data_IF_040678781137
#
_entry.id   IF_040678781137
#
_cell.length_a   1.000
_cell.length_b   1.000
_cell.length_c   1.000
_cell.angle_alpha   90.00
_cell.angle_beta   90.00
_cell.angle_gamma   90.00
#
_symmetry.space_group_name_H-M   'P 1'
#
loop_
_entity.id
_entity.type
_entity.pdbx_description
1 polymer ?
#
# COMPACT_ATOMS: atom_id res chain seq x y z
N UNK A 1 -19.28 23.79 6.97
CA UNK A 1 -19.52 23.70 5.91
C UNK A 1 -19.23 22.24 5.29
N UNK A 2 -19.85 21.51 3.71
CA UNK A 2 -19.89 20.52 3.95
C UNK A 2 -18.71 19.75 3.62
N UNK A 3 -18.37 18.77 4.00
CA UNK A 3 -17.38 17.97 3.98
C UNK A 3 -17.36 17.62 2.42
N UNK A 4 -16.14 18.01 1.99
CA UNK A 4 -15.76 18.09 0.55
C UNK A 4 -15.98 16.43 0.38
N UNK A 5 -17.02 15.92 -0.56
CA UNK A 5 -17.72 14.59 -0.87
C UNK A 5 -16.26 14.27 -1.72
N UNK A 6 -15.31 13.48 -1.22
CA UNK A 6 -14.52 12.77 -1.29
C UNK A 6 -14.90 11.51 -1.52
N UNK A 7 -14.79 11.01 -3.17
CA UNK A 7 -15.30 9.29 -3.16
C UNK A 7 -14.53 8.47 -2.72
N UNK A 8 -15.51 7.67 -2.07
CA UNK A 8 -14.13 6.31 -0.84
C UNK A 8 -13.75 5.44 -2.02
N UNK A 9 -14.42 5.36 -3.26
CA UNK A 9 -14.36 4.25 -4.36
C UNK A 9 -12.77 4.37 -4.62
N UNK A 10 -11.83 3.21 -4.47
CA UNK A 10 -10.30 3.14 -4.89
C UNK A 10 -10.27 4.24 -6.52
N UNK A 11 -9.98 4.88 -6.83
CA UNK A 11 -9.67 5.39 -8.08
C UNK A 11 -8.50 5.10 -8.56
N UNK A 12 -7.98 4.18 -9.87
CA UNK A 12 -6.87 4.13 -10.78
C UNK A 12 -5.97 5.47 -10.41
N UNK A 13 -4.45 5.14 -9.86
CA UNK A 13 -3.68 6.58 -9.66
C UNK A 13 -3.46 7.38 -10.99
N UNK A 14 -2.81 8.51 -10.70
CA UNK A 14 -2.37 9.72 -11.98
C UNK A 14 -2.04 8.74 -12.94
N UNK A 15 -2.34 8.17 -13.93
CA UNK A 15 -0.88 7.85 -15.28
C UNK A 15 0.13 9.08 -15.23
N UNK A 16 0.03 10.01 -15.42
CA UNK A 16 0.78 11.19 -15.45
C UNK A 16 1.71 11.03 -14.61
N UNK A 17 3.34 11.89 -14.27
CA UNK A 17 4.31 11.36 -13.70
C UNK A 17 4.19 12.73 -12.28
N UNK A 18 3.04 13.33 -11.96
CA UNK A 18 3.34 14.36 -11.32
C UNK A 18 2.10 14.24 -10.07
N UNK A 19 1.35 13.53 -9.79
CA UNK A 19 0.47 13.35 -8.83
C UNK A 19 0.66 11.83 -7.60
N UNK A 20 0.49 12.22 -6.74
CA UNK A 20 0.56 11.65 -5.64
C UNK A 20 -0.24 10.50 -5.18
N UNK A 21 0.34 8.96 -4.98
CA UNK A 21 -0.37 7.60 -4.63
C UNK A 21 -0.80 7.51 -4.12
N UNK A 22 -2.11 7.56 -3.14
CA UNK A 22 -2.39 7.03 -1.53
C UNK A 22 -1.83 5.46 -1.52
N UNK A 23 -1.93 4.64 -1.87
CA UNK A 23 -1.70 3.69 -1.75
C UNK A 23 -0.52 2.91 -1.56
N UNK A 24 0.34 3.63 -2.34
CA UNK A 24 1.67 3.17 -2.41
C UNK A 24 2.37 4.49 -1.70
N UNK A 25 2.59 5.63 -1.38
CA UNK A 25 3.20 6.62 -1.26
C UNK A 25 2.30 7.02 -0.01
N UNK A 26 1.13 7.65 0.51
CA UNK A 26 0.78 7.87 1.53
C UNK A 26 0.28 6.91 2.72
N UNK A 27 -0.67 5.48 2.70
CA UNK A 27 -0.79 4.55 3.07
C UNK A 27 0.48 4.25 4.26
N UNK A 28 1.68 3.63 3.31
CA UNK A 28 3.00 3.50 4.27
C UNK A 28 2.89 4.38 5.61
N UNK A 29 2.80 5.50 5.00
CA UNK A 29 3.33 6.49 5.94
C UNK A 29 2.59 6.65 7.39
N UNK A 30 1.22 6.65 6.80
CA UNK A 30 0.18 6.39 8.06
C UNK A 30 0.40 5.58 8.85
N UNK A 31 0.31 4.55 7.87
CA UNK A 31 0.35 3.04 9.03
C UNK A 31 1.90 2.67 9.71
N UNK A 32 2.96 3.64 9.08
CA UNK A 32 4.20 3.42 9.39
C UNK A 32 4.47 4.57 11.03
N UNK A 33 3.97 5.13 10.69
CA UNK A 33 4.42 6.65 11.47
C UNK A 33 2.85 6.50 12.66
N UNK A 34 1.51 6.63 12.48
CA UNK A 34 0.35 7.00 13.05
C UNK A 34 -0.31 5.71 13.69
N UNK A 35 -0.65 4.70 13.06
CA UNK A 35 -1.35 3.27 12.65
C UNK A 35 -0.49 2.60 13.52
N UNK A 36 -0.28 2.66 14.92
CA UNK A 36 0.65 1.98 15.72
C UNK A 36 -0.24 1.55 16.78
N UNK A 37 0.42 0.85 17.51
CA UNK A 37 0.10 -0.23 18.90
C UNK A 37 0.18 0.89 19.99
N UNK A 38 -0.94 1.35 20.53
CA UNK A 38 -1.14 2.60 21.64
C UNK A 38 -1.17 3.97 20.97
N UNK A 39 -1.29 4.13 19.57
CA UNK A 39 -1.25 5.37 18.54
C UNK A 39 -2.97 5.51 18.00
N UNK A 40 -2.51 5.27 17.30
CA UNK A 40 -3.91 5.53 16.18
C UNK A 40 -4.75 4.44 15.36
N UNK A 41 -3.98 2.76 15.93
CA UNK A 41 -4.50 1.52 15.15
C UNK A 41 -5.89 1.65 15.52
N UNK A 42 -6.45 -0.27 14.49
CA UNK A 42 -7.46 -0.40 14.71
C UNK A 42 -7.71 -1.11 16.57
N UNK A 43 -6.70 -1.52 17.21
CA UNK A 43 -7.18 -2.46 18.18
C UNK A 43 -7.02 -1.18 19.68
N UNK A 44 -6.06 -0.30 19.51
CA UNK A 44 -5.76 0.22 20.76
C UNK A 44 -5.78 1.74 20.79
N UNK A 45 -6.97 2.52 20.00
CA UNK A 45 -6.29 4.25 19.22
C UNK A 45 -6.98 4.86 20.31
N UNK A 46 -5.78 6.24 20.39
CA UNK A 46 -5.81 6.88 21.34
C UNK A 46 -7.05 7.57 20.03
N UNK A 47 -7.95 8.81 20.96
CA UNK A 47 -8.78 10.26 20.69
C UNK A 47 -9.96 9.46 19.79
N UNK A 48 -10.50 8.19 19.62
CA UNK A 48 -10.74 7.70 18.89
C UNK A 48 -10.75 7.67 17.01
N UNK A 49 -8.98 8.12 17.18
CA UNK A 49 -8.75 7.89 15.80
C UNK A 49 -7.83 6.74 15.28
N UNK A 50 -8.40 5.89 14.38
CA UNK A 50 -8.23 5.65 13.40
C UNK A 50 -7.46 6.03 12.01
N UNK A 51 -6.02 5.31 11.58
CA UNK A 51 -5.42 5.74 10.74
C UNK A 51 -4.81 4.79 10.35
N UNK A 52 -5.21 3.62 9.71
CA UNK A 52 -4.93 2.24 9.34
C UNK A 52 -4.90 1.98 7.51
N UNK A 53 -6.16 2.66 7.06
CA UNK A 53 -6.81 2.38 6.47
C UNK A 53 -7.41 4.17 5.35
N UNK A 54 -7.99 4.07 4.18
CA UNK A 54 -8.24 5.55 3.44
C UNK A 54 -9.57 5.89 3.71
N UNK A 55 -10.70 4.62 4.40
CA UNK A 55 -12.50 5.27 4.71
C UNK A 55 -11.52 5.91 6.29
N UNK A 56 -10.78 5.34 7.45
CA UNK A 56 -10.42 5.94 8.46
C UNK A 56 -9.31 7.17 8.75
N UNK A 57 -8.43 7.48 7.98
CA UNK A 57 -8.03 8.35 7.82
C UNK A 57 -8.86 9.37 6.87
N UNK A 58 -9.57 9.47 6.30
CA UNK A 58 -10.60 10.85 5.53
C UNK A 58 -11.80 10.64 6.42
N UNK A 59 -12.01 9.93 7.74
CA UNK A 59 -12.96 10.02 8.38
C UNK A 59 -13.43 11.48 9.01
N UNK A 60 -12.39 11.62 9.55
CA UNK A 60 -11.87 13.28 10.35
C UNK A 60 -10.63 13.76 10.74
N UNK A 61 -10.84 14.98 10.19
CA UNK A 61 -9.57 15.83 10.55
C UNK A 61 -8.87 16.29 9.21
N UNK A 62 -9.32 15.54 8.08
CA UNK A 62 -9.09 16.07 6.62
C UNK A 62 -9.61 16.74 5.95
N UNK A 63 -9.26 18.06 5.33
CA UNK A 63 -9.99 18.84 4.74
C UNK A 63 -8.79 18.62 3.15
N UNK A 64 -10.41 17.82 2.39
CA UNK A 64 -9.55 17.67 1.35
C UNK A 64 -9.68 18.86 0.33
N UNK A 65 -8.27 18.65 -0.71
CA UNK A 65 -7.99 20.20 -1.32
C UNK A 65 -7.60 21.65 -0.46
N UNK A 66 -7.31 21.32 1.26
CA UNK A 66 -6.68 22.35 2.08
C UNK A 66 -5.50 21.45 3.22
N UNK A 67 -4.38 21.46 2.77
CA UNK A 67 -3.35 20.91 4.20
C UNK A 67 -3.61 21.44 4.99
N UNK A 68 -3.70 23.00 4.80
CA UNK A 68 -3.56 23.93 6.07
C UNK A 68 -5.17 23.81 7.22
N UNK A 69 -5.97 23.49 6.50
CA UNK A 69 -7.18 23.17 7.18
C UNK A 69 -7.50 21.79 7.90
N UNK A 70 -6.50 20.82 7.32
CA UNK A 70 -6.54 19.28 7.95
C UNK A 70 -5.85 19.32 9.35
N UNK A 71 -6.23 18.94 10.30
CA UNK A 71 -5.78 18.64 11.74
C UNK A 71 -4.88 17.90 12.30
N UNK A 72 -4.69 16.76 11.30
CA UNK A 72 -4.08 15.96 10.97
C UNK A 72 -2.92 16.06 10.38
N UNK A 73 -2.90 16.95 9.44
CA UNK A 73 -1.29 17.55 8.76
C UNK A 73 -0.76 18.68 9.62
N UNK A 74 -1.76 19.55 10.11
CA UNK A 74 -1.13 20.36 10.74
C UNK A 74 -0.28 19.97 11.96
N UNK A 75 -0.55 18.81 13.10
CA UNK A 75 0.00 18.17 14.49
C UNK A 75 1.53 17.82 13.44
N UNK A 76 1.62 17.77 12.84
CA UNK A 76 3.04 16.94 12.23
C UNK A 76 4.11 18.47 12.17
N UNK A 77 3.50 19.35 12.57
CA UNK A 77 4.42 20.63 12.76
C UNK A 77 4.20 20.99 14.02
N UNK A 78 3.50 20.64 15.03
CA UNK A 78 3.06 21.10 16.42
C UNK A 78 4.61 20.27 17.11
N UNK A 79 4.61 21.10 18.81
CA UNK A 79 5.70 20.83 19.35
C UNK A 79 5.51 20.54 20.71
N UNK A 80 6.09 20.20 21.69
CA UNK A 80 6.06 19.40 22.94
C UNK A 80 4.64 18.34 23.16
N UNK A 81 3.96 18.57 23.74
CA UNK A 81 2.75 17.43 23.92
C UNK A 81 2.06 17.32 23.11
N UNK A 82 1.89 18.28 22.17
CA UNK A 82 0.78 18.22 20.83
C UNK A 82 1.92 17.69 19.43
N UNK A 83 2.81 17.29 19.55
CA UNK A 83 3.92 16.82 18.67
C UNK A 83 3.39 15.75 18.18
N UNK A 84 3.15 14.67 16.65
CA UNK A 84 2.37 13.89 16.49
C UNK A 84 3.79 13.26 15.24
N UNK A 85 4.43 12.41 15.54
CA UNK A 85 4.24 11.14 16.64
C UNK A 85 5.08 11.76 18.17
N UNK A 86 4.55 11.36 18.86
CA UNK A 86 4.52 11.61 20.30
C UNK A 86 6.20 11.40 20.66
N UNK A 87 7.22 12.55 21.49
CA UNK A 87 8.67 11.65 21.89
C UNK A 87 8.47 10.45 22.96
N UNK A 88 8.91 9.34 22.79
CA UNK A 88 10.39 9.45 21.71
C UNK A 88 10.23 9.00 20.43
N UNK A 89 9.38 8.74 19.60
CA UNK A 89 9.25 8.42 18.80
C UNK A 89 10.02 9.65 17.55
N UNK A 90 10.17 8.68 16.72
CA UNK A 90 11.33 9.36 15.51
C UNK A 90 9.67 9.95 14.98
N UNK A 91 9.72 11.41 14.51
CA UNK A 91 9.95 12.41 13.28
C UNK A 91 9.60 11.76 12.10
N UNK A 92 8.49 12.36 11.18
CA UNK A 92 8.69 12.55 10.42
C UNK A 92 9.51 13.33 9.43
N UNK A 93 10.33 13.15 8.33
CA UNK A 93 10.97 13.81 7.23
C UNK A 93 10.20 15.21 6.50
N UNK A 94 10.72 15.70 6.52
CA UNK A 94 10.21 17.13 5.20
C UNK A 94 9.44 16.49 4.49
N UNK A 95 10.41 15.63 3.80
CA UNK A 95 9.93 15.25 2.70
C UNK A 95 8.12 14.22 2.53
N UNK A 96 8.44 13.33 3.75
CA UNK A 96 7.14 12.49 4.13
C UNK A 96 5.96 13.08 4.72
N UNK A 97 6.53 14.97 5.25
CA UNK A 97 5.26 15.49 5.89
C UNK A 97 5.06 16.57 4.12
N UNK A 98 6.04 16.91 3.35
CA UNK A 98 5.19 17.36 2.12
C UNK A 98 4.55 16.66 1.46
N UNK A 99 5.20 14.90 1.43
CA UNK A 99 4.36 13.88 0.43
C UNK A 99 2.66 14.02 0.84
N UNK A 100 2.54 14.02 2.25
CA UNK A 100 1.35 13.82 2.81
C UNK A 100 0.42 15.32 2.60
N UNK A 101 0.73 16.70 2.63
CA UNK A 101 0.44 17.58 2.90
C UNK A 101 0.08 17.94 0.67
N UNK A 102 0.90 17.48 -0.16
CA UNK A 102 0.74 17.22 -1.87
C UNK A 102 -0.48 16.30 -2.22
N UNK A 103 -0.72 14.79 -1.14
CA UNK A 103 -1.63 14.17 -1.58
C UNK A 103 -2.96 14.68 -1.01
N UNK A 104 -3.08 15.90 0.25
CA UNK A 104 -3.99 16.20 0.47
C UNK A 104 -4.82 17.54 -0.23
N UNK A 105 -3.54 18.19 -0.66
CA UNK A 105 -4.26 19.62 -1.36
C UNK A 105 -4.55 19.11 -3.15
N UNK A 106 -3.86 18.13 -3.51
CA UNK A 106 -4.31 17.56 -4.57
C UNK A 106 -5.52 16.47 -4.44
N UNK A 107 -6.50 17.00 -3.29
CA UNK A 107 -7.93 16.28 -3.70
C UNK A 107 -8.18 14.85 -2.47
N UNK A 108 -6.70 14.55 -1.72
CA UNK A 108 -7.20 13.21 -0.90
C UNK A 108 -7.36 12.16 -1.25
N UNK A 109 -7.68 12.00 -2.55
CA UNK A 109 -8.20 11.03 -3.53
C UNK A 109 -7.63 9.31 -3.09
N UNK A 110 -8.31 8.39 -2.98
CA UNK A 110 -7.76 6.96 -2.87
C UNK A 110 -7.17 6.60 -3.81
N UNK A 111 -6.25 6.52 -4.48
CA UNK A 111 -5.24 6.46 -5.47
C UNK A 111 -4.72 5.26 -5.34
N UNK A 112 -5.08 4.24 -6.09
CA UNK A 112 -4.68 3.20 -6.23
C UNK A 112 -3.88 2.40 -7.41
N UNK A 113 -2.93 1.60 -7.55
CA UNK A 113 -2.18 1.29 -8.32
C UNK A 113 -1.35 2.43 -9.48
N UNK A 114 -0.58 3.63 -8.67
CA UNK A 114 -0.14 4.78 -9.62
C UNK A 114 1.28 4.31 -9.75
N UNK A 115 2.15 3.61 -9.11
CA UNK A 115 3.42 3.16 -9.08
C UNK A 115 3.51 1.77 -10.26
N UNK A 116 2.80 1.64 -10.67
CA UNK A 116 2.63 0.45 -12.06
C UNK A 116 2.52 1.43 -13.20
N UNK A 117 3.45 0.83 -14.06
CA UNK A 117 3.57 0.27 -15.47
C UNK A 117 2.43 -1.07 -15.68
N UNK A 118 1.60 -1.11 -14.84
CA UNK A 118 0.53 -1.92 -14.74
C UNK A 118 -0.59 -1.70 -15.62
N UNK A 119 0.16 -1.63 -16.49
CA UNK A 119 -1.49 -2.06 -17.68
C UNK A 119 -1.76 -3.66 -17.62
N UNK A 120 -3.22 -3.65 -17.19
CA UNK A 120 -3.80 -5.41 -16.90
C UNK A 120 -3.72 -5.80 -17.78
N UNK A 121 -2.82 -5.10 -19.46
CA UNK A 121 -2.98 -6.13 -20.67
C UNK A 121 -1.62 -6.96 -20.38
N UNK A 122 -0.58 -6.25 -19.93
CA UNK A 122 0.83 -6.34 -20.33
C UNK A 122 1.15 -7.38 -18.75
N UNK A 123 1.00 -8.55 -19.35
CA UNK A 123 1.15 -9.58 -17.92
C UNK A 123 1.85 -10.70 -18.21
N UNK A 124 3.70 -10.22 -19.34
CA UNK A 124 4.03 -10.94 -19.23
C UNK A 124 5.18 -11.31 -18.49
N UNK A 125 5.90 -12.62 -18.54
CA UNK A 125 6.83 -13.16 -17.29
C UNK A 125 8.01 -12.19 -17.18
N UNK A 126 8.99 -12.14 -17.95
CA UNK A 126 9.48 -11.83 -17.96
C UNK A 126 10.12 -9.92 -18.61
N UNK A 127 8.56 -9.23 -18.56
CA UNK A 127 8.28 -8.16 -18.84
C UNK A 127 7.64 -7.43 -16.93
N UNK A 128 6.42 -8.05 -16.67
CA UNK A 128 6.01 -7.50 -15.98
C UNK A 128 5.81 -8.13 -14.43
N UNK A 129 5.85 -9.58 -14.60
CA UNK A 129 5.20 -10.81 -13.25
C UNK A 129 6.17 -10.79 -12.51
N UNK A 130 8.10 -10.96 -13.19
CA UNK A 130 9.43 -10.75 -12.63
C UNK A 130 9.67 -9.68 -12.04
N UNK A 131 8.99 -8.70 -12.48
CA UNK A 131 9.43 -6.69 -12.11
C UNK A 131 8.34 -7.36 -10.47
N UNK A 132 6.99 -8.00 -10.24
CA UNK A 132 6.55 -7.76 -9.04
C UNK A 132 7.13 -8.80 -8.38
N UNK A 133 7.15 -9.92 -8.89
CA UNK A 133 8.00 -11.19 -7.78
C UNK A 133 9.08 -10.54 -6.96
N UNK A 134 10.21 -9.77 -7.68
CA UNK A 134 11.26 -9.73 -7.31
C UNK A 134 11.61 -8.50 -6.65
N UNK A 135 10.20 -7.30 -6.42
CA UNK A 135 10.20 -6.65 -5.96
C UNK A 135 9.23 -6.68 -4.75
N UNK A 136 8.39 -7.76 -4.83
CA UNK A 136 7.49 -8.00 -3.56
C UNK A 136 7.73 -9.50 -2.57
N UNK A 137 8.66 -10.50 -3.70
CA UNK A 137 8.50 -11.57 -3.08
C UNK A 137 9.67 -11.97 -2.83
N UNK A 138 11.15 -12.00 -3.34
CA UNK A 138 11.86 -12.98 -3.18
C UNK A 138 12.87 -12.00 -2.03
N UNK A 139 11.88 -10.82 -1.02
CA UNK A 139 12.50 -10.36 -0.41
C UNK A 139 13.07 -11.65 0.75
N UNK A 140 12.19 -12.29 1.10
CA UNK A 140 11.65 -13.72 2.04
C UNK A 140 11.51 -14.95 1.22
N UNK A 141 11.57 -15.22 0.15
CA UNK A 141 11.49 -15.90 -0.52
C UNK A 141 12.24 -16.27 -1.56
N UNK A 142 13.84 -16.62 -1.45
CA UNK A 142 14.96 -16.74 -2.00
C UNK A 142 15.90 -17.36 -1.95
N UNK A 143 16.47 -18.19 -2.31
CA UNK A 143 17.93 -18.89 -2.25
C UNK A 143 17.89 -20.10 -1.41
N UNK A 144 18.49 -20.58 -0.91
CA UNK A 144 18.95 -21.46 0.40
C UNK A 144 17.98 -21.58 1.69
N UNK A 145 17.43 -20.15 1.83
CA UNK A 145 17.16 -19.72 3.21
C UNK A 145 16.04 -19.52 2.96
N UNK A 146 15.02 -19.65 2.22
CA UNK A 146 14.05 -18.79 1.47
C UNK A 146 12.66 -19.10 2.64
N UNK A 147 11.59 -18.21 3.06
CA UNK A 147 10.55 -18.73 3.77
C UNK A 147 9.60 -19.74 3.86
N UNK A 148 9.26 -20.22 4.97
CA UNK A 148 8.53 -21.57 4.34
C UNK A 148 9.00 -22.79 2.69
N UNK A 149 10.12 -22.53 2.71
CA UNK A 149 11.20 -24.27 1.81
C UNK A 149 10.44 -22.92 0.58
N UNK A 150 10.10 -22.12 0.10
CA UNK A 150 9.42 -21.89 -1.18
C UNK A 150 10.56 -20.25 -1.84
N UNK A 151 11.23 -21.09 -2.95
CA UNK A 151 12.11 -19.65 -3.42
C UNK A 151 11.44 -19.36 -4.52
N UNK A 152 11.09 -17.92 -4.50
CA UNK A 152 10.50 -17.79 -5.66
C UNK A 152 11.71 -16.83 -7.10
N UNK A 153 12.76 -16.99 -6.73
CA UNK A 153 13.99 -16.30 -7.28
C UNK A 153 14.16 -16.60 -8.76
N UNK A 154 12.87 -17.68 -8.96
CA UNK A 154 13.35 -17.99 -10.60
C UNK A 154 12.24 -18.38 -11.12
N UNK A 155 12.03 -18.97 -12.54
CA UNK A 155 10.70 -18.69 -13.20
C UNK A 155 10.33 -20.29 -13.01
N UNK A 156 10.84 -21.15 -12.71
CA UNK A 156 10.39 -22.54 -12.59
C UNK A 156 9.78 -22.40 -11.05
N UNK A 157 10.58 -22.14 -10.32
CA UNK A 157 10.02 -22.01 -9.39
C UNK A 157 8.35 -21.54 -8.50
N UNK A 158 8.70 -20.01 -9.47
CA UNK A 158 7.12 -19.34 -9.79
C UNK A 158 5.61 -20.02 -10.40
N UNK A 159 6.16 -20.69 -11.75
CA UNK A 159 5.51 -21.67 -12.16
C UNK A 159 4.62 -22.17 -11.36
N UNK A 160 5.47 -22.95 -10.48
CA UNK A 160 4.84 -24.22 -9.36
C UNK A 160 3.81 -23.77 -8.89
N UNK A 161 4.30 -22.63 -8.00
CA UNK A 161 3.56 -21.40 -7.09
C UNK A 161 2.29 -21.18 -7.84
N UNK A 162 2.68 -21.00 -8.95
CA UNK A 162 1.33 -19.78 -9.79
C UNK A 162 0.12 -21.21 -10.15
N UNK A 163 0.77 -22.35 -10.55
CA UNK A 163 -0.39 -23.44 -11.46
C UNK A 163 -0.63 -24.11 -9.92
N UNK A 164 -0.34 -24.63 -9.05
CA UNK A 164 -0.64 -25.05 -7.72
C UNK A 164 -1.80 -24.34 -6.91
N UNK A 165 -1.99 -22.87 -7.49
CA UNK A 165 -3.28 -21.90 -6.91
C UNK A 165 -2.34 -21.48 -5.83
N UNK A 166 -0.64 -21.65 -5.27
CA UNK A 166 -0.86 -21.28 -3.35
C UNK A 166 -0.65 -19.47 -4.18
N UNK A 167 0.09 -19.70 -5.35
CA UNK A 167 0.63 -17.75 -5.45
C UNK A 167 -0.37 -16.94 -5.30
N UNK A 168 -1.83 -17.37 -6.19
CA UNK A 168 -2.83 -16.40 -6.13
C UNK A 168 -3.71 -16.67 -4.90
N UNK A 169 -3.72 -17.93 -4.25
CA UNK A 169 -4.42 -17.37 -3.05
C UNK A 169 -3.91 -17.03 -1.64
N UNK A 170 -1.92 -17.13 -1.52
CA UNK A 170 -1.68 -16.24 -1.03
C UNK A 170 -1.40 -14.70 -0.98
N UNK A 171 -1.47 -14.49 -2.38
CA UNK A 171 -1.21 -12.58 -2.51
C UNK A 171 -2.92 -12.21 -2.68
N UNK A 172 -3.76 -13.11 -2.71
CA UNK A 172 -5.74 -12.30 -2.49
C UNK A 172 -5.88 -12.80 -1.11
N UNK A 173 -4.85 -12.96 0.13
CA UNK A 173 -5.24 -13.57 1.21
C UNK A 173 -6.52 -14.14 1.31
N UNK A 174 -6.63 -15.43 0.47
CA UNK A 174 -7.71 -16.00 0.37
C UNK A 174 -7.64 -17.12 1.73
N UNK A 175 -9.11 -17.26 2.55
CA UNK A 175 -9.04 -18.24 3.32
C UNK A 175 -8.41 -19.73 3.02
N UNK A 176 -8.06 -20.37 3.62
CA UNK A 176 -7.49 -21.67 3.69
C UNK A 176 -5.67 -21.20 3.25
N UNK A 177 -5.42 -20.15 2.78
CA UNK A 177 -3.56 -20.03 2.41
C UNK A 177 -3.66 -18.87 3.38
N UNK A 178 -1.64 -19.31 3.69
CA UNK A 178 -1.02 -18.14 4.36
C UNK A 178 -0.83 -16.76 3.37
N UNK A 179 -1.55 -15.14 4.09
CA UNK A 179 -1.52 -14.41 3.58
C UNK A 179 -0.01 -13.89 3.49
N UNK A 180 0.21 -13.30 2.05
CA UNK A 180 1.21 -12.70 1.53
C UNK A 180 1.13 -11.20 0.51
N UNK A 181 1.78 -10.29 1.21
CA UNK A 181 3.28 -10.64 1.68
C UNK A 181 3.10 -10.27 3.61
N UNK A 182 3.86 -11.06 4.00
CA UNK A 182 3.52 -11.33 5.80
C UNK A 182 3.29 -10.56 6.19
N UNK A 183 2.36 -10.18 7.34
CA UNK A 183 2.05 -9.17 8.39
C UNK A 183 1.58 -8.11 7.62
N UNK A 184 2.03 -7.79 6.13
CA UNK A 184 1.60 -6.67 5.30
C UNK A 184 0.18 -6.61 4.59
N UNK A 185 0.15 -5.47 4.04
CA UNK A 185 -1.60 -5.45 3.12
C UNK A 185 -0.83 -6.38 1.94
N UNK A 186 -1.72 -6.71 1.00
CA UNK A 186 -2.02 -7.52 0.22
C UNK A 186 -1.40 -6.37 -0.97
N UNK A 187 -0.61 -7.50 -2.25
CA UNK A 187 -0.34 -6.63 -3.75
C UNK A 187 -1.36 -5.55 -3.68
N UNK A 188 -1.80 -4.76 -4.77
CA UNK A 188 -2.34 -3.91 -5.40
C UNK A 188 -3.45 -4.25 -6.28
N UNK A 189 -4.48 -4.37 -6.62
CA UNK A 189 -5.49 -5.34 -7.57
C UNK A 189 -5.16 -5.13 -9.02
N UNK A 190 -4.08 -4.17 -9.38
CA UNK A 190 -3.73 -4.19 -10.39
C UNK A 190 -2.68 -5.49 -10.60
N UNK A 191 -1.76 -5.62 -9.82
CA UNK A 191 -0.60 -6.45 -9.87
C UNK A 191 -1.01 -7.91 -9.72
N UNK A 192 -2.24 -8.00 -8.51
CA UNK A 192 -2.93 -9.35 -8.51
C UNK A 192 -3.80 -9.29 -9.97
N UNK A 193 -4.15 -8.35 -10.31
CA UNK A 193 -4.89 -9.04 -11.42
C UNK A 193 -4.18 -9.15 -13.02
N UNK A 194 -2.65 -8.77 -12.98
CA UNK A 194 -1.86 -9.06 -14.04
C UNK A 194 -1.19 -10.49 -13.78
N UNK A 195 -1.17 -10.93 -12.34
CA UNK A 195 -0.82 -12.12 -12.06
C UNK A 195 -1.93 -13.51 -12.23
N UNK A 196 -2.99 -12.78 -11.85
CA UNK A 196 -4.06 -13.69 -12.24
C UNK A 196 -4.19 -14.40 -13.78
N UNK A 197 -4.11 -12.71 -14.65
CA UNK A 197 -4.18 -13.18 -16.25
C UNK A 197 -3.44 -14.05 -16.50
N UNK A 198 -1.81 -13.83 -16.18
CA UNK A 198 -0.60 -14.59 -16.53
C UNK A 198 -1.33 -16.19 -16.06
N UNK A 199 -1.37 -16.38 -14.55
CA UNK A 199 -1.85 -17.32 -14.37
C UNK A 199 -2.99 -18.32 -15.71
N UNK A 200 -3.61 -17.59 -16.05
CA UNK A 200 -5.27 -17.55 -16.43
C UNK A 200 -4.48 -18.17 -17.80
N UNK A 201 -3.72 -17.15 -18.29
CA UNK A 201 -3.22 -17.70 -19.63
C UNK A 201 -1.74 -19.02 -19.66
N UNK A 202 -1.69 -19.67 -18.68
CA UNK A 202 -0.84 -20.60 -18.73
C UNK A 202 0.72 -20.30 -17.76
N UNK A 203 0.95 -19.42 -17.10
CA UNK A 203 1.95 -19.15 -16.88
C UNK A 203 2.96 -19.61 -17.33
N UNK A 204 3.04 -18.55 -18.83
CA UNK A 204 3.77 -18.46 -19.45
C UNK A 204 5.38 -18.00 -19.35
N UNK A 205 6.39 -18.50 -19.94
CA UNK A 205 7.93 -17.39 -19.85
C UNK A 205 7.71 -16.76 -20.91
N UNK A 206 7.92 -15.43 -20.76
CA UNK A 206 7.62 -14.86 -21.88
C UNK A 206 7.50 -13.69 -21.86
#
# INVERSE_FOLDING_TARGET
>A
MPLSNVDPTPQPGPVANNGVCFESEILPLFQSNCAKSGCHDAATHQEELILDSYANIMRKDIVAGSADRSKIYRVLFETGKDKMPPTPNADLTAAQKALIGKWINEGAKNTVNCNTSCDTAQFKYGANISVVINTFCTGCHSGTAASGGIDLSNYTNVKIQATNGRLVGAITHTAGYSPMPKDANKLNDCQITQIKKWVAAGALNN
#
